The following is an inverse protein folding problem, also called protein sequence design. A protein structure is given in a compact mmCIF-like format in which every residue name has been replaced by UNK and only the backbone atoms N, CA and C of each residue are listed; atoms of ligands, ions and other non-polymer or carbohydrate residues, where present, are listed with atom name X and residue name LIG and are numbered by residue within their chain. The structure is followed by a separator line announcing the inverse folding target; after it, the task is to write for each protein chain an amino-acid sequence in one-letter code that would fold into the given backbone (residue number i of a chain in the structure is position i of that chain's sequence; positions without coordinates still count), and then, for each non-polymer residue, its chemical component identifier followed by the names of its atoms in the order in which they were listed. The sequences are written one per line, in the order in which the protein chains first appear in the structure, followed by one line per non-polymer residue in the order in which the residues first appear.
data_IF_205612859944
#
_entry.id   IF_205612859944
#
_cell.length_a   1.000
_cell.length_b   1.000
_cell.length_c   1.000
_cell.angle_alpha   90.00
_cell.angle_beta   90.00
_cell.angle_gamma   90.00
#
_symmetry.space_group_name_H-M   'P 1'
#
loop_
_entity.id
_entity.type
_entity.pdbx_description
1 polymer ?
#
# COMPACT_ATOMS: atom_id res chain seq x y z
N UNK A 1 -6.98 -22.13 0.58
CA UNK A 1 -6.24 -21.14 1.09
C UNK A 1 -6.80 -20.09 1.92
N UNK A 2 -6.47 -19.85 3.10
CA UNK A 2 -7.37 -18.63 3.54
C UNK A 2 -6.41 -18.10 3.86
N UNK A 3 -5.84 -16.98 2.79
CA UNK A 3 -5.60 -15.76 2.99
C UNK A 3 -6.48 -14.69 3.03
N UNK A 4 -6.55 -14.65 4.68
CA UNK A 4 -7.53 -13.07 5.53
C UNK A 4 -5.60 -12.58 5.00
N UNK A 5 -6.44 -11.48 4.26
CA UNK A 5 -5.20 -10.22 3.85
C UNK A 5 -5.67 -9.41 5.55
N UNK A 6 -4.90 -9.57 6.18
CA UNK A 6 -4.94 -8.81 7.46
C UNK A 6 -4.63 -6.96 6.81
N UNK A 7 -5.23 -5.90 7.40
CA UNK A 7 -4.86 -4.74 7.07
C UNK A 7 -3.52 -4.53 8.16
N UNK A 8 -3.48 -4.78 8.67
CA UNK A 8 -1.72 -4.99 9.51
C UNK A 8 -1.04 -5.43 8.26
N UNK A 9 -1.32 -6.25 7.51
CA UNK A 9 0.29 -7.50 6.38
C UNK A 9 -0.14 -5.98 5.25
N UNK A 10 -1.06 -5.31 4.86
CA UNK A 10 -1.42 -4.56 3.59
C UNK A 10 -0.74 -2.72 3.88
N UNK A 11 -0.79 -2.73 5.12
CA UNK A 11 0.03 -1.25 5.96
C UNK A 11 1.46 -1.74 5.98
N UNK A 12 2.00 -2.55 5.95
CA UNK A 12 3.56 -3.11 5.73
C UNK A 12 4.05 -3.49 4.53
N UNK A 13 3.09 -3.77 3.57
CA UNK A 13 3.46 -4.00 2.39
C UNK A 13 3.92 -2.73 1.72
N UNK A 14 2.28 -1.77 1.88
CA UNK A 14 2.73 -0.74 1.45
C UNK A 14 3.71 0.60 2.21
N UNK A 15 3.94 0.23 3.31
CA UNK A 15 5.55 0.85 3.79
C UNK A 15 6.78 0.25 3.23
N UNK A 16 6.80 -1.25 2.51
CA UNK A 16 8.03 -1.22 1.84
C UNK A 16 7.89 -1.02 0.74
N UNK A 17 6.87 -0.70 -0.16
CA UNK A 17 6.44 -0.27 -1.27
C UNK A 17 7.42 1.53 -1.37
N UNK A 18 6.86 1.68 -0.09
CA UNK A 18 7.20 3.27 -0.28
C UNK A 18 8.78 3.38 -0.31
N UNK A 19 9.16 2.56 0.47
CA UNK A 19 10.86 3.22 0.96
C UNK A 19 11.78 2.53 0.04
N UNK A 20 11.26 0.54 -0.89
CA UNK A 20 12.08 0.17 -1.13
C UNK A 20 11.82 0.44 -3.06
N UNK A 21 10.72 1.00 -3.60
CA UNK A 21 10.46 0.87 -4.41
C UNK A 21 10.59 2.14 -4.89
N UNK A 22 9.44 3.34 -4.51
CA UNK A 22 9.32 4.87 -4.17
C UNK A 22 10.27 5.97 -3.50
N UNK A 23 11.45 5.30 -3.45
CA UNK A 23 12.14 6.53 -2.79
C UNK A 23 11.21 7.20 -1.60
N UNK A 24 10.82 6.51 -0.74
CA UNK A 24 9.70 7.45 0.23
C UNK A 24 9.50 8.27 0.01
N UNK A 25 8.85 8.36 -1.28
CA UNK A 25 7.70 9.09 -1.88
C UNK A 25 6.15 8.84 -2.02
N UNK A 26 5.42 9.49 -1.02
CA UNK A 26 4.14 9.05 -1.11
C UNK A 26 3.39 9.88 -2.30
N UNK A 27 3.85 10.97 -3.13
CA UNK A 27 3.51 11.21 -4.11
C UNK A 27 3.61 10.30 -5.56
N UNK A 28 4.45 9.39 -5.46
CA UNK A 28 4.68 8.39 -6.46
C UNK A 28 4.61 6.94 -6.08
N UNK A 29 4.04 6.68 -5.08
CA UNK A 29 3.20 5.53 -4.53
C UNK A 29 1.78 6.50 -4.75
N UNK A 30 1.07 7.04 -4.51
CA UNK A 30 -0.41 7.59 -4.67
C UNK A 30 -0.72 7.42 -6.08
N UNK A 31 0.30 7.80 -6.85
CA UNK A 31 0.22 7.31 -8.85
C UNK A 31 0.26 6.03 -9.30
N UNK A 32 1.17 5.18 -7.97
CA UNK A 32 0.84 4.08 -8.13
C UNK A 32 -0.15 3.19 -8.34
N UNK A 33 -0.72 3.21 -6.75
CA UNK A 33 -1.80 3.06 -6.32
C UNK A 33 -3.34 3.08 -6.66
N UNK A 34 -3.05 4.63 -8.14
CA UNK A 34 -3.97 5.33 -8.41
C UNK A 34 -4.94 6.28 -7.11
N UNK A 35 -4.24 5.99 -6.43
CA UNK A 35 -5.00 7.33 -5.29
C UNK A 35 -4.43 8.44 -5.03
N UNK A 36 -5.41 8.97 -4.20
CA UNK A 36 -4.97 10.47 -3.58
C UNK A 36 -3.81 10.21 -2.57
N UNK A 37 -2.47 11.35 -2.70
CA UNK A 37 -1.61 11.67 -1.75
C UNK A 37 -2.27 11.45 -0.45
N UNK A 38 -3.41 12.34 0.36
CA UNK A 38 -4.09 12.19 1.24
C UNK A 38 -4.75 11.44 1.89
N UNK A 39 -5.60 10.50 0.77
CA UNK A 39 -5.63 8.80 1.26
C UNK A 39 -4.35 8.15 1.94
N UNK A 40 -3.00 8.29 0.81
CA UNK A 40 -1.89 7.17 1.16
C UNK A 40 -1.63 8.27 2.50
N UNK A 41 -1.54 9.55 2.68
CA UNK A 41 -1.26 9.89 4.31
C UNK A 41 -2.34 9.38 5.17
N UNK A 42 -3.75 9.29 5.05
CA UNK A 42 -4.61 8.91 6.09
C UNK A 42 -4.07 7.11 6.61
N UNK A 43 -4.11 6.60 6.00
CA UNK A 43 -3.56 5.26 6.11
C UNK A 43 -2.21 5.02 6.56
N UNK A 44 -1.46 5.82 5.75
CA UNK A 44 0.17 5.99 6.96
C UNK A 44 0.18 6.15 8.60
N UNK A 45 -1.03 7.10 8.64
CA UNK A 45 -1.10 8.31 10.06
C UNK A 45 -2.18 7.32 11.26
N UNK A 46 -3.13 6.02 10.41
CA UNK A 46 -4.17 5.54 10.98
C UNK A 46 -5.26 6.47 11.22
N UNK A 47 -5.77 7.52 10.58
CA UNK A 47 -6.75 8.31 10.25
C UNK A 47 -8.10 7.83 9.54
N UNK A 48 -7.35 6.69 9.05
CA UNK A 48 -8.20 5.87 7.70
C UNK A 48 -8.38 5.08 7.83
N UNK A 49 -8.61 3.39 7.74
CA UNK A 49 -8.53 2.25 7.16
C UNK A 49 -8.44 1.84 5.96
N UNK A 50 -6.97 0.91 5.63
CA UNK A 50 -7.12 0.45 4.34
C UNK A 50 -8.60 0.07 3.45
N UNK A 51 -9.17 0.15 2.64
CA UNK A 51 -9.99 -0.67 1.96
C UNK A 51 -9.67 -1.98 1.57
N UNK A 52 -10.81 -2.75 0.92
CA UNK A 52 -10.53 -4.30 0.36
C UNK A 52 -9.98 -3.51 -0.80
N UNK A 53 -10.32 -3.13 -1.84
CA UNK A 53 -9.99 -2.47 -2.91
C UNK A 53 -8.40 -1.95 -3.02
N UNK A 54 -7.73 -1.49 -2.15
CA UNK A 54 -6.83 -0.78 -1.72
C UNK A 54 -5.76 -1.74 -1.78
N UNK A 55 -6.01 -2.86 -0.59
CA UNK A 55 -5.18 -3.65 -0.17
C UNK A 55 -5.03 -5.20 -1.10
N UNK A 56 -6.24 -5.30 -2.46
CA UNK A 56 -5.98 -5.72 -3.62
C UNK A 56 -4.74 -5.40 -4.35
N UNK A 57 -4.84 -3.95 -4.51
CA UNK A 57 -3.81 -3.26 -4.76
C UNK A 57 -2.25 -2.99 -4.75
N UNK A 58 -2.14 -3.36 -3.33
CA UNK A 58 -0.90 -2.91 -2.55
C UNK A 58 -0.65 -4.08 -2.43
N UNK A 59 -0.90 -5.22 -2.37
CA UNK A 59 -0.51 -7.16 -2.80
C UNK A 59 -0.40 -7.07 -4.43
N UNK A 60 -0.74 -6.49 -5.23
CA UNK A 60 -0.62 -6.51 -6.87
C UNK A 60 0.03 -5.95 -6.90
N UNK A 61 0.79 -5.27 -6.80
CA UNK A 61 2.16 -3.90 -6.66
C UNK A 61 3.40 -4.67 -5.98
N UNK A 62 3.17 -5.25 -4.44
CA UNK A 62 4.09 -5.69 -4.13
C UNK A 62 4.59 -7.16 -4.70
N UNK A 63 3.95 -7.79 -5.45
CA UNK A 63 3.63 -8.92 -6.27
C UNK A 63 4.99 -8.48 -7.44
N UNK A 64 4.38 -7.43 -8.05
CA UNK A 64 4.80 -6.71 -9.51
C UNK A 64 6.37 -6.15 -9.02
N UNK A 65 6.70 -5.57 -7.88
CA UNK A 65 7.64 -5.04 -7.97
C UNK A 65 8.95 -5.52 -6.79
N UNK A 66 8.36 -6.07 -5.64
CA UNK A 66 9.12 -6.59 -4.55
C UNK A 66 8.98 -8.14 -4.93
N UNK A 67 8.53 -8.77 -5.62
CA UNK A 67 8.67 -10.40 -6.36
C UNK A 67 8.05 -10.78 -4.88
N UNK A 68 6.86 -10.34 -4.03
CA UNK A 68 6.07 -11.02 -3.38
C UNK A 68 5.04 -12.42 -3.30
#
# INVERSE_FOLDING_TARGET
MNDEYTDADALELLQRLKTEVFDDSNAELALAMGRSVSEIDAWFSGDEEIDEDAEMKIHGLAQERLDE
#
